data_IF_666803960356
#
_entry.id   IF_666803960356
#
_cell.length_a   1.000
_cell.length_b   1.000
_cell.length_c   1.000
_cell.angle_alpha   90.00
_cell.angle_beta   90.00
_cell.angle_gamma   90.00
#
_symmetry.space_group_name_H-M   'P 1'
#
loop_
_entity.id
_entity.type
_entity.pdbx_description
1 polymer ?
#
# COMPACT_ATOMS: atom_id res chain seq x y z
N UNK A 1 -6.25 -12.42 -1.53
CA UNK A 1 -7.17 -12.83 -0.95
C UNK A 1 -7.76 -10.97 -0.28
N UNK A 2 -8.53 -10.31 -0.42
CA UNK A 2 -9.18 -9.67 0.64
C UNK A 2 -9.87 -9.91 1.45
N UNK A 3 -9.09 -9.34 2.93
CA UNK A 3 -9.71 -9.78 4.43
C UNK A 3 -11.26 -10.65 4.33
N UNK A 4 -11.59 -11.44 6.12
CA UNK A 4 -12.06 -12.17 6.10
C UNK A 4 -13.32 -10.87 6.74
N UNK A 5 -14.45 -10.46 5.09
CA UNK A 5 -15.85 -9.90 5.51
C UNK A 5 -16.41 -9.79 6.72
N UNK A 6 -16.28 -10.89 7.56
CA UNK A 6 -17.40 -11.14 8.56
C UNK A 6 -16.60 -10.51 9.66
N UNK A 7 -14.97 -10.12 9.88
CA UNK A 7 -14.37 -9.19 10.81
C UNK A 7 -14.53 -7.75 10.37
N UNK A 8 -14.31 -7.06 9.50
CA UNK A 8 -14.78 -5.90 8.88
C UNK A 8 -16.44 -5.41 9.02
N UNK A 9 -17.62 -6.23 9.13
CA UNK A 9 -18.53 -5.97 9.11
C UNK A 9 -18.97 -5.72 10.72
N UNK A 10 -18.41 -6.60 11.29
CA UNK A 10 -18.43 -6.33 12.85
C UNK A 10 -18.14 -5.00 13.12
N UNK A 11 -16.32 -5.01 12.78
CA UNK A 11 -15.81 -3.64 12.97
C UNK A 11 -16.42 -2.72 13.13
N UNK A 12 -17.03 -2.40 11.75
CA UNK A 12 -18.17 -1.46 10.89
C UNK A 12 -19.36 -1.06 11.75
N UNK A 13 -20.59 -2.39 12.07
CA UNK A 13 -21.24 -2.34 13.08
C UNK A 13 -20.98 -1.72 14.19
N UNK A 14 -20.23 -1.60 14.87
CA UNK A 14 -19.65 -1.31 16.12
C UNK A 14 -19.81 0.14 16.27
N UNK A 15 -18.97 0.50 15.32
CA UNK A 15 -18.45 1.87 14.70
C UNK A 15 -19.70 2.76 14.60
N UNK A 16 -20.73 2.44 13.94
CA UNK A 16 -22.17 2.51 13.20
C UNK A 16 -23.03 2.44 13.51
N UNK A 17 -23.44 2.28 14.87
CA UNK A 17 -24.71 1.19 15.41
C UNK A 17 -25.71 1.86 14.63
N UNK A 18 -26.28 2.87 14.49
CA UNK A 18 -27.57 3.44 13.86
C UNK A 18 -27.90 2.86 12.12
N UNK A 19 -26.53 2.47 11.75
CA UNK A 19 -26.57 2.33 10.34
C UNK A 19 -26.67 0.77 10.18
N UNK A 20 -27.46 0.07 8.94
CA UNK A 20 -26.77 -0.91 8.33
C UNK A 20 -26.22 -1.04 7.40
N UNK A 21 -25.18 -2.10 8.23
CA UNK A 21 -23.81 -2.47 7.47
C UNK A 21 -23.69 -3.62 6.85
N UNK A 22 -23.38 -3.80 5.64
CA UNK A 22 -23.47 -5.20 4.88
C UNK A 22 -21.70 -4.46 3.88
N UNK A 23 -20.92 -5.53 4.52
CA UNK A 23 -19.43 -6.00 3.84
C UNK A 23 -19.61 -7.30 3.16
N UNK A 24 -19.48 -7.52 2.08
CA UNK A 24 -18.91 -8.74 1.35
C UNK A 24 -18.24 -8.89 -0.05
N UNK A 25 -17.68 -9.92 -0.73
CA UNK A 25 -16.75 -9.49 -1.70
C UNK A 25 -17.61 -9.23 -2.45
N UNK A 26 -16.61 -8.32 -3.69
CA UNK A 26 -17.29 -8.55 -5.25
C UNK A 26 -18.77 -7.21 -4.94
N UNK A 27 -18.24 -6.35 -4.17
CA UNK A 27 -19.70 -5.24 -3.53
C UNK A 27 -20.20 -4.50 -5.00
N UNK A 28 -18.37 -4.16 -5.73
CA UNK A 28 -18.69 -3.00 -6.54
C UNK A 28 -19.30 -3.85 -7.77
N UNK A 29 -19.29 -5.64 -8.07
CA UNK A 29 -20.61 -5.97 -9.47
C UNK A 29 -22.15 -5.95 -8.78
N UNK A 30 -22.20 -6.09 -7.11
CA UNK A 30 -23.81 -6.11 -7.12
C UNK A 30 -24.65 -5.00 -6.56
N UNK A 31 -23.69 -3.57 -6.54
CA UNK A 31 -24.36 -2.33 -6.19
C UNK A 31 -24.01 -1.23 -7.06
N UNK A 32 -24.93 -0.80 -7.57
CA UNK A 32 -24.06 0.00 -8.42
C UNK A 32 -23.65 1.21 -7.49
N UNK A 33 -24.17 1.81 -6.33
CA UNK A 33 -23.48 2.53 -5.44
C UNK A 33 -22.35 2.62 -5.63
N UNK A 34 -21.82 0.95 -5.05
CA UNK A 34 -20.43 0.74 -4.94
C UNK A 34 -19.78 0.86 -6.27
N UNK A 35 -19.97 0.55 -7.27
CA UNK A 35 -19.43 0.22 -8.47
C UNK A 35 -19.05 1.86 -9.19
N UNK A 36 -20.36 2.75 -8.61
CA UNK A 36 -20.03 4.24 -8.55
C UNK A 36 -18.87 4.85 -7.93
N UNK A 37 -18.24 4.32 -6.55
CA UNK A 37 -17.66 4.28 -5.81
C UNK A 37 -16.19 3.98 -6.36
N UNK A 38 -16.47 2.76 -6.70
CA UNK A 38 -14.72 2.03 -7.39
C UNK A 38 -14.26 2.70 -8.32
N UNK A 39 -15.35 3.17 -9.50
CA UNK A 39 -14.79 4.69 -10.64
C UNK A 39 -14.05 5.76 -9.93
N UNK A 40 -14.73 6.35 -8.90
CA UNK A 40 -14.23 7.94 -8.49
C UNK A 40 -13.28 8.02 -7.98
N UNK A 41 -12.89 6.58 -6.79
CA UNK A 41 -11.69 5.96 -6.60
C UNK A 41 -10.60 5.68 -7.46
N UNK A 42 -10.74 5.11 -8.47
CA UNK A 42 -9.68 4.62 -9.79
C UNK A 42 -9.26 6.01 -10.51
N UNK A 43 -10.03 7.10 -10.88
CA UNK A 43 -10.25 8.28 -11.33
C UNK A 43 -9.29 9.23 -10.73
N UNK A 44 -9.76 9.41 -9.56
CA UNK A 44 -9.18 10.36 -8.39
C UNK A 44 -7.53 9.77 -7.88
N UNK A 45 -7.10 8.44 -7.68
CA UNK A 45 -6.08 8.00 -7.87
C UNK A 45 -5.14 8.26 -8.96
N UNK A 46 -5.62 7.85 -10.13
CA UNK A 46 -4.67 8.05 -12.04
C UNK A 46 -4.55 9.71 -11.48
N UNK A 47 -5.42 10.57 -11.58
CA UNK A 47 -5.65 11.83 -11.53
C UNK A 47 -4.48 12.43 -10.62
N UNK A 48 -4.01 11.73 -9.34
CA UNK A 48 -3.59 12.02 -8.21
C UNK A 48 -2.07 11.57 -8.93
N UNK A 49 -1.63 10.57 -9.13
CA UNK A 49 -0.47 10.28 -9.47
C UNK A 49 -0.37 10.73 -11.02
N UNK A 50 -0.46 11.38 -12.02
CA UNK A 50 -0.38 11.95 -13.08
C UNK A 50 0.07 12.94 -12.78
N UNK A 51 -0.31 13.99 -11.70
CA UNK A 51 -0.20 15.51 -11.44
C UNK A 51 0.31 15.44 -10.07
N UNK A 52 1.02 14.13 -9.88
CA UNK A 52 2.21 14.62 -8.45
C UNK A 52 3.21 14.81 -8.69
N UNK A 53 3.83 15.70 -7.80
CA UNK A 53 4.85 16.36 -7.94
C UNK A 53 5.88 15.94 -7.09
N UNK A 54 6.74 15.57 -7.94
CA UNK A 54 8.29 14.87 -6.44
C UNK A 54 8.80 16.11 -6.22
N UNK A 55 9.25 15.81 -4.95
CA UNK A 55 10.32 16.81 -4.06
C UNK A 55 11.57 16.53 -4.52
N UNK A 56 12.01 15.28 -5.20
CA UNK A 56 12.90 14.70 -5.26
C UNK A 56 13.53 15.07 -6.97
N UNK A 57 14.59 15.17 -7.17
CA UNK A 57 14.66 15.62 -8.48
C UNK A 57 14.75 14.43 -8.94
N UNK A 58 13.64 13.85 -9.55
CA UNK A 58 13.23 13.25 -10.45
C UNK A 58 12.16 13.24 -11.59
N UNK A 59 13.20 12.64 -12.80
CA UNK A 59 12.69 13.42 -14.62
C UNK A 59 11.76 12.44 -14.68
N UNK A 60 12.56 10.92 -14.42
CA UNK A 60 11.27 9.77 -15.26
C UNK A 60 10.43 9.29 -14.26
N UNK A 61 9.45 9.64 -15.19
CA UNK A 61 7.78 9.23 -14.42
C UNK A 61 7.36 8.46 -15.00
N UNK A 62 8.46 7.18 -15.61
CA UNK A 62 7.48 6.03 -15.99
C UNK A 62 7.75 4.95 -14.77
N UNK A 63 7.41 5.11 -13.99
CA UNK A 63 7.28 4.26 -12.67
C UNK A 63 6.25 2.89 -12.87
N UNK A 64 5.57 2.41 -14.03
CA UNK A 64 4.92 1.78 -14.45
C UNK A 64 3.55 1.56 -13.73
N UNK A 65 2.56 0.85 -13.26
CA UNK A 65 1.39 0.07 -12.38
C UNK A 65 1.54 0.73 -10.92
N UNK A 66 2.72 0.72 -10.47
CA UNK A 66 2.95 0.90 -9.33
C UNK A 66 2.95 0.05 -8.58
N UNK A 67 2.59 -1.40 -9.09
CA UNK A 67 2.70 -2.77 -8.44
C UNK A 67 3.96 -3.50 -8.22
N UNK A 68 3.91 -4.40 -7.18
CA UNK A 68 5.41 -4.99 -6.81
C UNK A 68 5.43 -6.43 -8.12
N UNK A 69 4.15 -6.75 -8.89
CA UNK A 69 4.18 -7.48 -9.94
C UNK A 69 4.94 -7.05 -11.10
N UNK A 70 4.83 -5.59 -11.17
CA UNK A 70 4.91 -5.33 -12.65
C UNK A 70 6.86 -5.08 -12.62
N UNK A 71 7.19 -5.41 -13.64
CA UNK A 71 8.94 -5.37 -13.85
C UNK A 71 9.44 -3.92 -14.11
N UNK A 72 8.22 -3.14 -14.88
CA UNK A 72 8.55 -1.89 -15.00
C UNK A 72 8.94 -0.90 -13.45
N UNK A 73 7.69 -1.03 -12.76
CA UNK A 73 7.83 -0.46 -11.82
C UNK A 73 8.74 -1.36 -10.46
N UNK A 74 9.34 -2.33 -10.42
CA UNK A 74 10.64 -3.26 -10.25
C UNK A 74 11.94 -2.28 -9.90
N UNK A 75 11.52 -2.12 -11.80
CA UNK A 75 13.15 -1.43 -12.23
C UNK A 75 12.60 -0.06 -11.76
N UNK A 76 12.41 0.84 -12.31
CA UNK A 76 12.29 1.93 -11.69
C UNK A 76 12.58 2.45 -10.33
N UNK A 77 11.57 1.53 -9.25
CA UNK A 77 12.53 1.53 -8.09
C UNK A 77 14.01 1.13 -7.66
N UNK A 78 14.56 0.45 -8.37
CA UNK A 78 15.99 0.11 -8.82
C UNK A 78 16.94 1.54 -8.98
N UNK A 79 16.40 2.01 -9.67
CA UNK A 79 17.16 3.12 -10.36
C UNK A 79 16.61 3.85 -9.49
N UNK A 80 15.95 4.50 -8.69
CA UNK A 80 15.34 5.65 -8.05
C UNK A 80 15.30 5.77 -6.75
N UNK A 81 16.41 4.65 -6.19
CA UNK A 81 16.64 4.32 -4.51
C UNK A 81 18.07 5.09 -4.07
N UNK A 82 18.31 5.64 -3.81
CA UNK A 82 19.51 6.46 -2.73
C UNK A 82 19.60 5.52 -1.81
N UNK A 83 21.11 6.10 -1.60
CA UNK A 83 21.66 4.83 -0.45
C UNK A 83 21.44 5.25 0.97
N UNK A 84 20.99 6.52 0.88
CA UNK A 84 21.48 7.40 2.74
C UNK A 84 19.31 7.34 2.74
N UNK A 85 18.69 7.83 1.88
CA UNK A 85 17.62 8.34 1.86
C UNK A 85 16.59 7.20 1.50
N UNK A 86 16.85 6.46 0.62
CA UNK A 86 16.37 5.14 -0.02
C UNK A 86 15.18 5.97 -0.66
N UNK A 87 13.77 6.06 -0.54
CA UNK A 87 13.09 6.01 -2.13
C UNK A 87 12.27 7.46 -1.99
N UNK A 88 11.75 7.68 -3.31
CA UNK A 88 11.19 9.10 -3.11
C UNK A 88 9.66 8.91 -2.00
N UNK A 89 9.29 10.07 -2.12
CA UNK A 89 7.97 9.97 -1.03
C UNK A 89 6.51 9.69 -1.57
N UNK A 90 6.82 9.04 -2.93
CA UNK A 90 5.15 8.25 -3.44
C UNK A 90 5.97 6.53 -2.91
N UNK A 91 6.30 6.47 -2.94
CA UNK A 91 6.84 4.86 -2.25
C UNK A 91 6.72 4.52 -1.15
N UNK A 92 6.10 3.24 -0.99
CA UNK A 92 5.60 3.22 -0.05
C UNK A 92 6.65 1.92 0.87
N UNK A 93 6.99 2.75 2.14
CA UNK A 93 8.96 2.03 2.38
C UNK A 93 8.42 0.64 3.02
N UNK A 94 6.75 0.57 3.42
CA UNK A 94 6.36 -0.54 4.32
C UNK A 94 6.01 -1.65 3.89
N UNK A 95 6.27 -1.38 2.06
CA UNK A 95 6.40 -2.14 1.21
C UNK A 95 7.50 -3.26 1.32
N UNK A 96 7.14 -5.36 1.72
CA UNK A 96 8.05 -5.68 1.58
C UNK A 96 9.53 -5.67 0.57
N UNK A 97 9.36 -5.59 -1.09
CA UNK A 97 9.78 -5.27 -1.88
C UNK A 97 11.03 -3.92 -1.65
N UNK A 98 10.27 -2.98 -1.59
CA UNK A 98 11.12 -1.86 -0.77
C UNK A 98 12.05 -2.33 0.13
N UNK A 99 11.96 -2.91 1.24
CA UNK A 99 12.38 -3.14 2.08
C UNK A 99 13.56 -3.92 2.02
N UNK A 100 13.79 -5.00 1.28
CA UNK A 100 14.64 -5.95 0.60
C UNK A 100 15.81 -5.09 -0.14
N UNK A 101 14.82 -4.38 -0.61
CA UNK A 101 15.86 -3.16 -1.52
C UNK A 101 16.46 -2.13 -0.80
N UNK A 102 15.96 -2.00 -0.18
CA UNK A 102 16.92 -0.89 1.29
C UNK A 102 17.74 -1.81 1.96
N UNK A 103 17.89 -2.76 2.18
CA UNK A 103 18.46 -3.74 2.98
C UNK A 103 19.96 -4.37 1.38
N UNK A 104 19.90 -4.17 0.43
CA UNK A 104 20.53 -4.59 -0.20
C UNK A 104 21.56 -3.47 -0.95
N UNK A 105 20.95 -2.26 -1.00
CA UNK A 105 21.40 -0.96 -1.53
C UNK A 105 21.62 0.06 -1.01
N UNK A 106 20.77 0.59 0.38
CA UNK A 106 20.43 1.38 0.89
C UNK A 106 22.22 0.72 2.20
N UNK A 107 22.15 1.93 3.30
CA UNK A 107 22.87 1.68 4.39
C UNK A 107 22.07 1.35 5.31
N UNK A 108 23.03 0.27 6.26
CA UNK A 108 22.19 -0.33 7.15
C UNK A 108 21.90 0.55 8.22
N UNK A 109 21.33 1.23 8.42
CA UNK A 109 20.76 2.13 9.36
C UNK A 109 19.82 1.19 10.63
N UNK A 110 20.69 1.62 12.05
CA UNK A 110 20.64 0.92 13.18
C UNK A 110 19.55 2.08 14.13
N UNK A 111 18.01 2.04 14.08
CA UNK A 111 17.14 2.56 14.82
C UNK A 111 17.11 2.27 16.10
N UNK A 112 17.20 3.33 17.03
CA UNK A 112 17.56 2.93 18.79
C UNK A 112 16.48 2.91 18.91
N UNK A 113 15.55 1.69 19.07
CA UNK A 113 14.48 1.48 19.79
C UNK A 113 14.06 2.29 21.23
N UNK A 114 14.03 3.46 21.22
CA UNK A 114 13.62 4.39 22.33
C UNK A 114 12.12 3.68 22.44
N UNK A 115 12.70 2.61 23.71
CA UNK A 115 11.00 2.58 24.58
C UNK A 115 9.06 3.17 23.45
N UNK A 116 9.19 2.54 22.30
CA UNK A 116 7.97 2.52 21.76
C UNK A 116 7.41 0.95 22.04
N UNK A 117 5.76 1.55 22.67
CA UNK A 117 5.65 -0.07 23.21
C UNK A 117 5.38 -0.70 21.74
N UNK A 118 6.08 -1.85 21.31
CA UNK A 118 6.12 -2.98 20.76
C UNK A 118 4.27 -3.11 20.70
N UNK A 119 3.94 -2.53 19.03
CA UNK A 119 2.36 -3.56 18.38
C UNK A 119 2.67 -5.01 17.86
N UNK A 120 2.52 -5.95 19.00
CA UNK A 120 2.58 -7.45 18.48
C UNK A 120 1.47 -7.68 17.37
N UNK A 121 2.70 -7.30 15.81
CA UNK A 121 1.90 -7.44 15.17
C UNK A 121 2.05 -9.24 14.69
N UNK A 122 0.79 -9.88 15.38
CA UNK A 122 1.18 -11.66 14.87
C UNK A 122 0.38 -11.84 13.73
N UNK A 123 1.52 -12.08 12.59
CA UNK A 123 1.50 -12.65 11.54
C UNK A 123 1.93 -13.94 11.47
N UNK A 124 1.50 -14.35 12.00
CA UNK A 124 2.09 -15.97 11.56
C UNK A 124 1.38 -16.48 10.44
N UNK A 125 1.24 -15.94 8.96
CA UNK A 125 1.17 -17.13 8.07
C UNK A 125 1.84 -18.28 7.90
N UNK A 126 1.47 -19.47 8.33
CA UNK A 126 1.98 -20.85 8.14
C UNK A 126 1.59 -20.99 6.75
N UNK A 127 2.84 -21.65 5.75
CA UNK A 127 2.53 -22.48 4.59
C UNK A 127 2.12 -23.70 4.67
N UNK A 128 1.00 -24.42 4.13
CA UNK A 128 0.76 -25.45 4.38
C UNK A 128 1.62 -26.57 3.26
N UNK A 129 2.42 -27.24 3.44
CA UNK A 129 3.30 -28.44 3.05
C UNK A 129 1.98 -28.93 1.65
#
# INVERSE_FOLDING_TARGET
>A
MIGNNTVYSTNLQSKFPKTRIIVEAKADFKYLAVSAASICAKVIRDYILINWKFKENISDRNYGSGYTSDKITINWLNENIDSIYGFPNIVRFNWSTCSKLLEKKGLKICWNELNLPQKKTNHKRKRPN
#
